data_IF_989123778980
#
_entry.id   IF_989123778980
#
_cell.length_a   1.000
_cell.length_b   1.000
_cell.length_c   1.000
_cell.angle_alpha   90.00
_cell.angle_beta   90.00
_cell.angle_gamma   90.00
#
_symmetry.space_group_name_H-M   'P 1'
#
loop_
_entity.id
_entity.type
_entity.pdbx_description
1 polymer ?
#
# COMPACT_ATOMS: atom_id res chain seq x y z
N UNK A 1 10.94 75.58 12.23
CA UNK A 1 11.24 74.65 10.66
C UNK A 1 11.26 73.42 10.62
N UNK A 2 10.41 72.97 11.09
CA UNK A 2 10.16 70.95 11.95
C UNK A 2 10.52 70.46 10.28
N UNK A 3 11.41 69.70 10.12
CA UNK A 3 11.91 68.79 8.72
C UNK A 3 10.61 67.58 8.99
N UNK A 4 9.99 67.20 7.99
CA UNK A 4 9.09 66.01 8.10
C UNK A 4 10.06 64.51 8.29
N UNK A 5 10.04 63.86 9.32
CA UNK A 5 10.65 62.35 8.94
C UNK A 5 9.93 61.62 8.28
N UNK A 6 10.58 61.09 6.75
CA UNK A 6 9.71 59.88 6.27
C UNK A 6 9.86 58.59 7.04
N UNK A 7 8.98 57.99 6.99
CA UNK A 7 9.07 56.60 7.61
C UNK A 7 8.83 55.73 6.95
N UNK A 8 9.41 55.16 6.10
CA UNK A 8 9.58 54.31 4.72
C UNK A 8 9.19 52.91 5.61
N UNK A 9 7.60 52.33 5.42
CA UNK A 9 7.53 51.41 5.76
C UNK A 9 7.70 50.12 4.48
N UNK A 10 9.02 49.35 4.58
CA UNK A 10 9.07 48.18 3.65
C UNK A 10 7.73 47.17 4.26
N UNK A 11 7.24 46.76 3.52
CA UNK A 11 6.18 45.49 3.83
C UNK A 11 6.68 44.64 2.85
N UNK A 12 7.19 43.68 3.95
CA UNK A 12 8.06 42.29 3.45
C UNK A 12 6.67 41.80 2.50
N UNK A 13 6.58 41.33 2.02
CA UNK A 13 5.72 40.32 0.79
C UNK A 13 6.37 38.92 1.16
N UNK A 14 6.43 37.93 1.99
CA UNK A 14 6.02 36.75 2.28
C UNK A 14 5.48 35.86 1.09
N UNK A 15 6.39 35.53 0.20
CA UNK A 15 5.27 34.72 -0.76
C UNK A 15 5.55 33.34 -0.70
N UNK A 16 4.17 33.01 -0.21
CA UNK A 16 4.05 31.55 0.10
C UNK A 16 4.16 30.90 -1.31
N UNK A 17 4.87 29.95 -1.98
CA UNK A 17 4.94 29.33 -2.83
C UNK A 17 4.24 27.82 -2.27
N UNK A 18 2.75 27.95 -2.55
CA UNK A 18 1.63 26.58 -2.47
C UNK A 18 2.57 25.53 -4.09
N UNK A 19 3.13 24.96 -3.42
CA UNK A 19 4.15 23.70 -4.33
C UNK A 19 2.55 23.49 -5.09
N UNK A 20 2.49 23.79 -6.04
CA UNK A 20 1.07 23.34 -7.07
C UNK A 20 1.48 21.68 -7.56
N UNK A 21 0.91 20.74 -6.84
CA UNK A 21 1.01 19.20 -7.12
C UNK A 21 0.56 19.37 -8.56
N UNK A 22 1.31 19.26 -9.40
CA UNK A 22 0.87 18.72 -10.89
C UNK A 22 -0.11 17.72 -10.91
N UNK A 23 -1.47 17.59 -11.26
CA UNK A 23 -1.46 16.24 -11.41
C UNK A 23 -0.63 15.43 -12.32
N UNK A 24 -0.33 14.31 -12.25
CA UNK A 24 0.58 13.24 -13.44
C UNK A 24 -0.92 13.03 -14.34
N UNK A 25 -0.58 13.73 -15.69
CA UNK A 25 -1.63 13.68 -16.62
C UNK A 25 -2.00 12.64 -17.44
N UNK A 26 -2.08 11.80 -16.46
CA UNK A 26 -2.65 10.25 -17.06
C UNK A 26 -4.08 10.44 -17.36
N UNK A 27 -4.43 10.34 -18.21
CA UNK A 27 -6.14 10.32 -18.74
C UNK A 27 -6.59 8.64 -18.71
N UNK A 28 -7.02 8.07 -17.82
CA UNK A 28 -7.73 6.83 -17.73
C UNK A 28 -9.25 6.62 -18.76
N UNK A 29 -9.28 5.60 -19.63
CA UNK A 29 -10.81 5.15 -19.73
C UNK A 29 -11.70 4.32 -18.80
N UNK A 30 -12.79 4.49 -18.58
CA UNK A 30 -13.50 3.88 -17.84
C UNK A 30 -13.31 2.02 -17.63
N UNK A 31 -12.80 1.63 -18.78
CA UNK A 31 -12.18 0.03 -19.08
C UNK A 31 -11.04 0.06 -18.15
N UNK A 32 -10.47 1.03 -18.10
CA UNK A 32 -8.97 0.68 -17.78
C UNK A 32 -8.72 0.79 -16.21
N UNK A 33 -10.26 1.46 -15.16
CA UNK A 33 -10.70 1.58 -13.46
C UNK A 33 -10.91 0.23 -13.61
N UNK A 34 -11.88 -0.77 -14.12
CA UNK A 34 -11.98 -1.90 -13.64
C UNK A 34 -11.33 -3.31 -14.01
N UNK A 35 -10.81 -3.75 -12.80
CA UNK A 35 -10.30 -4.95 -12.99
C UNK A 35 -10.90 -6.48 -12.15
N UNK A 36 -10.93 -7.24 -12.75
CA UNK A 36 -12.06 -8.43 -12.44
C UNK A 36 -10.65 -9.95 -12.22
N UNK A 37 -10.97 -10.07 -11.30
CA UNK A 37 -10.44 -11.19 -11.07
C UNK A 37 -10.25 -12.69 -11.95
N UNK A 38 -8.86 -12.80 -12.33
CA UNK A 38 -9.49 -14.15 -13.55
C UNK A 38 -8.05 -15.38 -13.00
N UNK A 39 -8.35 -16.75 -12.79
CA UNK A 39 -7.65 -17.61 -12.67
C UNK A 39 -6.59 -17.64 -13.77
N UNK A 40 -7.16 -17.47 -15.35
CA UNK A 40 -6.25 -17.73 -16.02
C UNK A 40 -4.71 -16.76 -16.31
N UNK A 41 -5.21 -15.04 -15.68
CA UNK A 41 -4.78 -14.40 -15.74
C UNK A 41 -3.67 -14.31 -14.45
N UNK A 42 -4.17 -15.16 -13.72
CA UNK A 42 -3.20 -15.35 -12.04
C UNK A 42 -1.29 -15.40 -12.29
N UNK A 43 -0.85 -15.57 -11.29
CA UNK A 43 0.66 -15.87 -11.29
C UNK A 43 0.81 -17.07 -10.69
N UNK A 44 1.38 -18.01 -11.02
CA UNK A 44 1.56 -19.10 -9.96
C UNK A 44 2.60 -18.36 -8.87
N UNK A 45 3.01 -19.32 -7.70
CA UNK A 45 4.11 -19.08 -6.56
C UNK A 45 4.74 -20.27 -6.37
N UNK A 46 5.48 -20.12 -5.68
CA UNK A 46 5.72 -21.64 -4.43
C UNK A 46 5.17 -22.02 -4.02
N UNK A 47 4.13 -21.33 -3.28
CA UNK A 47 3.00 -21.24 -1.99
C UNK A 47 1.30 -21.04 -2.75
N UNK A 48 1.16 -21.44 -3.43
CA UNK A 48 -0.54 -20.42 -4.29
C UNK A 48 -0.46 -20.11 -5.46
N UNK A 49 -0.64 -18.85 -5.34
CA UNK A 49 -0.71 -17.72 -7.00
C UNK A 49 -1.04 -16.36 -6.35
N UNK A 50 -0.62 -15.85 -7.07
CA UNK A 50 -0.99 -14.22 -6.96
C UNK A 50 -2.00 -13.73 -8.17
N UNK A 51 -2.58 -12.04 -8.21
CA UNK A 51 -3.10 -11.59 -9.13
C UNK A 51 -3.12 -10.09 -8.40
N UNK A 52 -2.59 -9.43 -9.78
CA UNK A 52 -2.76 -7.75 -9.55
C UNK A 52 -3.92 -7.39 -10.03
N UNK A 53 -4.67 -6.54 -9.22
CA UNK A 53 -5.69 -5.50 -9.55
C UNK A 53 -5.29 -4.29 -10.05
N UNK A 54 -4.03 -4.01 -9.53
CA UNK A 54 -3.59 -2.66 -10.32
C UNK A 54 -1.90 -2.95 -9.49
N UNK A 55 -1.51 -2.81 -10.64
CA UNK A 55 0.39 -3.15 -10.51
C UNK A 55 0.72 -1.82 -10.40
N UNK A 56 1.94 -1.66 -9.67
CA UNK A 56 3.00 -0.85 -9.49
C UNK A 56 2.73 0.69 -10.85
N UNK A 57 2.69 0.37 -12.06
CA UNK A 57 2.49 1.24 -13.15
C UNK A 57 1.46 1.46 -13.55
N UNK A 58 0.60 1.36 -12.95
CA UNK A 58 -1.20 1.82 -13.02
C UNK A 58 -1.43 3.15 -12.72
N UNK A 59 -1.09 3.07 -10.74
CA UNK A 59 -0.83 4.85 -10.37
C UNK A 59 -0.11 4.73 -9.42
N UNK A 60 1.22 5.42 -10.04
CA UNK A 60 1.92 6.18 -9.38
C UNK A 60 2.48 5.01 -7.97
N UNK A 61 2.60 4.45 -8.06
CA UNK A 61 3.71 3.19 -7.51
C UNK A 61 2.58 2.27 -6.61
N UNK A 62 1.18 2.67 -6.43
CA UNK A 62 0.00 2.03 -5.56
C UNK A 62 0.16 0.83 -6.48
N UNK A 63 -0.18 -0.36 -5.43
CA UNK A 63 -0.72 -1.55 -6.13
C UNK A 63 -1.94 -2.33 -5.27
N UNK A 64 -2.50 -3.06 -5.62
CA UNK A 64 -3.16 -3.96 -4.70
C UNK A 64 -3.12 -5.48 -5.83
N UNK A 65 -2.78 -6.11 -4.28
CA UNK A 65 -2.63 -7.62 -5.21
C UNK A 65 -3.49 -8.50 -4.34
N UNK A 66 -4.13 -9.17 -4.74
CA UNK A 66 -4.27 -10.99 -4.58
C UNK A 66 -3.68 -11.63 -4.24
N UNK A 67 -3.18 -12.37 -2.46
CA UNK A 67 -2.20 -13.49 -2.42
C UNK A 67 -3.20 -14.48 -2.08
N UNK A 68 -3.14 -15.53 -2.82
CA UNK A 68 -3.97 -17.00 -2.51
C UNK A 68 -2.65 -17.93 -1.68
N UNK A 69 -2.62 -18.31 -0.56
CA UNK A 69 -1.64 -19.01 0.27
C UNK A 69 -2.04 -20.86 0.04
N UNK A 70 -1.58 -21.53 0.14
CA UNK A 70 -1.95 -23.02 0.73
C UNK A 70 -1.59 -22.88 2.00
N UNK A 71 -2.29 -24.29 2.86
CA UNK A 71 -2.35 -24.28 4.10
C UNK A 71 -0.68 -25.00 4.72
N UNK A 72 -0.40 -23.53 5.91
CA UNK A 72 0.54 -23.86 6.31
C UNK A 72 1.99 -23.19 5.65
N UNK A 73 1.28 -22.21 4.81
CA UNK A 73 2.60 -21.67 4.27
C UNK A 73 2.76 -20.13 4.09
N UNK A 74 3.32 -19.39 4.16
CA UNK A 74 3.73 -18.04 3.55
C UNK A 74 4.19 -17.51 2.17
N UNK A 75 4.28 -16.57 1.79
CA UNK A 75 4.46 -16.15 0.55
C UNK A 75 5.83 -15.35 1.15
N UNK A 76 6.66 -14.93 2.14
CA UNK A 76 8.22 -14.54 2.36
C UNK A 76 7.89 -15.45 3.96
N UNK A 77 9.23 -15.12 4.19
CA UNK A 77 9.48 -15.00 5.90
C UNK A 77 9.28 -13.61 6.59
N UNK A 78 9.44 -13.16 7.58
CA UNK A 78 9.33 -12.20 8.04
C UNK A 78 10.10 -11.22 7.49
N UNK A 79 10.05 -10.02 7.39
CA UNK A 79 11.11 -9.22 6.97
C UNK A 79 10.50 -7.53 6.59
N UNK A 80 11.30 -6.49 6.49
CA UNK A 80 11.37 -5.38 6.49
C UNK A 80 11.65 -4.38 5.26
N UNK A 81 10.66 -3.30 5.01
CA UNK A 81 11.00 -2.54 4.31
C UNK A 81 10.56 -0.83 4.23
N UNK A 82 10.95 -0.04 3.87
CA UNK A 82 10.60 1.46 4.02
C UNK A 82 9.18 2.18 3.55
N UNK A 83 8.26 1.01 2.98
CA UNK A 83 7.37 1.51 2.65
C UNK A 83 6.32 0.69 3.46
N UNK A 84 5.06 1.43 3.82
CA UNK A 84 4.33 0.71 4.70
C UNK A 84 3.35 0.04 3.35
N UNK A 85 2.43 -1.29 4.48
CA UNK A 85 1.35 -2.01 3.65
C UNK A 85 0.43 -2.37 4.72
N UNK A 86 -1.02 -2.43 4.31
CA UNK A 86 -1.99 -3.48 4.42
C UNK A 86 -1.91 -4.92 3.46
N UNK A 87 -2.57 -5.59 5.20
CA UNK A 87 -2.86 -6.99 4.14
C UNK A 87 -5.12 -6.76 4.63
N UNK A 88 -5.65 -7.09 4.25
CA UNK A 88 -7.08 -7.65 4.45
C UNK A 88 -7.00 -8.94 3.92
N UNK A 89 -7.58 -9.42 5.09
CA UNK A 89 -7.86 -11.21 4.84
C UNK A 89 -9.56 -11.16 3.95
N UNK A 90 -9.69 -11.70 3.09
CA UNK A 90 -10.84 -12.09 2.49
C UNK A 90 -11.40 -13.66 3.27
N UNK A 91 -10.45 -14.75 2.80
CA UNK A 91 -10.74 -15.84 3.63
C UNK A 91 -9.87 -16.52 4.57
N UNK A 92 -10.18 -17.28 4.95
CA UNK A 92 -8.89 -18.47 5.44
C UNK A 92 -8.86 -17.81 6.84
N UNK A 93 -7.61 -18.21 7.27
CA UNK A 93 -7.49 -18.06 8.98
C UNK A 93 -5.63 -17.37 8.59
N UNK A 94 -5.46 -16.41 8.62
CA UNK A 94 -4.11 -15.76 9.21
C UNK A 94 -3.35 -15.66 10.29
N UNK A 95 -1.91 -16.39 9.99
CA UNK A 95 -1.29 -15.67 11.25
C UNK A 95 -0.71 -14.26 10.59
N UNK A 96 -0.98 -13.30 11.70
CA UNK A 96 0.43 -12.09 11.74
C UNK A 96 1.06 -11.70 12.06
N UNK A 97 2.65 -11.76 12.01
CA UNK A 97 3.25 -11.26 12.56
C UNK A 97 4.06 -9.94 12.73
N UNK A 98 4.10 -8.97 13.89
CA UNK A 98 4.65 -7.68 13.93
C UNK A 98 5.72 -7.45 14.92
N UNK A 99 6.71 -7.39 14.72
CA UNK A 99 8.17 -7.03 15.40
C UNK A 99 8.08 -8.08 17.23
N UNK A 100 7.96 -9.05 16.67
CA UNK A 100 8.12 -10.02 17.76
C UNK A 100 6.85 -10.51 17.96
N UNK A 101 5.51 -10.06 17.69
CA UNK A 101 4.10 -10.28 18.48
C UNK A 101 3.43 -11.48 17.15
N UNK A 102 3.02 -11.95 17.46
CA UNK A 102 1.90 -12.70 16.42
C UNK A 102 0.32 -12.64 16.88
N UNK A 103 -0.45 -12.70 16.09
CA UNK A 103 -2.08 -13.14 16.57
C UNK A 103 -2.33 -14.18 15.15
N UNK A 104 -3.64 -14.91 15.57
CA UNK A 104 -4.29 -15.10 14.03
C UNK A 104 -5.75 -14.64 14.28
N UNK A 105 -5.92 -14.20 13.03
CA UNK A 105 -6.96 -13.68 12.88
C UNK A 105 -7.96 -14.00 10.97
N UNK A 106 -9.39 -14.17 11.30
CA UNK A 106 -10.20 -14.50 10.28
C UNK A 106 -10.72 -13.43 9.57
N UNK A 107 -10.89 -13.70 7.93
CA UNK A 107 -11.95 -13.13 7.19
C UNK A 107 -12.41 -11.43 7.89
N UNK A 108 -12.36 -10.21 6.96
CA UNK A 108 -12.52 -9.01 7.48
C UNK A 108 -11.67 -8.52 8.43
N UNK A 109 -10.52 -8.55 8.07
CA UNK A 109 -9.50 -7.99 9.20
C UNK A 109 -8.90 -7.32 8.06
N UNK A 110 -8.48 -5.68 8.95
CA UNK A 110 -7.24 -5.14 8.26
C UNK A 110 -6.31 -5.56 9.11
N UNK A 111 -4.96 -5.89 8.38
CA UNK A 111 -3.56 -5.51 9.56
C UNK A 111 -2.64 -4.73 8.61
N UNK A 112 -2.16 -3.56 9.43
CA UNK A 112 -0.87 -3.04 8.99
C UNK A 112 0.22 -3.24 9.53
N UNK A 113 1.25 -2.84 8.79
CA UNK A 113 2.60 -3.09 8.99
C UNK A 113 3.37 -1.57 8.69
N UNK A 114 3.58 -1.04 9.34
CA UNK A 114 4.22 0.17 9.37
C UNK A 114 5.51 -0.13 8.75
N UNK A 115 6.43 1.23 8.15
CA UNK A 115 7.33 1.36 7.51
C UNK A 115 8.50 1.10 8.41
N UNK A 116 9.22 -0.05 8.22
CA UNK A 116 10.59 -0.71 8.62
C UNK A 116 10.17 -1.51 10.30
N UNK A 117 9.09 -1.97 10.07
CA UNK A 117 8.73 -2.92 10.89
C UNK A 117 9.05 -4.37 10.46
N UNK A 118 9.42 -5.18 11.27
CA UNK A 118 9.12 -6.62 10.82
C UNK A 118 8.03 -7.26 10.90
N UNK A 119 7.33 -7.38 9.81
CA UNK A 119 6.41 -8.30 9.70
C UNK A 119 6.06 -9.23 8.79
N UNK A 120 5.08 -10.16 8.34
CA UNK A 120 4.73 -11.20 7.68
C UNK A 120 3.54 -11.98 7.93
N UNK A 121 3.05 -12.50 7.12
CA UNK A 121 1.68 -13.13 6.90
C UNK A 121 1.45 -14.74 6.52
N UNK A 122 0.94 -15.35 7.26
CA UNK A 122 1.63 -17.35 6.79
C UNK A 122 0.15 -17.54 6.93
N UNK A 123 -0.66 -18.66 6.50
CA UNK A 123 -1.87 -19.27 6.55
C UNK A 123 -1.93 -20.58 7.74
N UNK A 124 -2.40 -20.40 8.45
CA UNK A 124 -2.58 -21.11 9.75
C UNK A 124 -3.60 -21.81 9.92
N UNK A 125 -4.60 -21.73 8.70
CA UNK A 125 -5.47 -22.62 8.44
C UNK A 125 -5.24 -23.74 7.85
N UNK A 126 -6.45 -25.34 7.23
CA UNK A 126 -6.08 -26.04 6.75
C UNK A 126 -6.82 -25.51 5.71
N UNK A 127 -7.76 -24.91 5.18
CA UNK A 127 -7.59 -24.12 3.70
C UNK A 127 -6.95 -23.08 3.00
N UNK A 128 -7.07 -22.57 2.01
CA UNK A 128 -6.53 -21.65 1.68
C UNK A 128 -6.46 -20.35 1.69
N UNK A 129 -5.32 -19.25 2.53
CA UNK A 129 -6.16 -18.23 2.78
C UNK A 129 -5.74 -17.23 1.64
N UNK A 130 -7.08 -16.12 1.29
CA UNK A 130 -6.97 -15.52 0.35
C UNK A 130 -6.69 -13.97 1.36
N UNK A 131 -5.96 -13.25 0.72
CA UNK A 131 -5.43 -11.82 1.34
C UNK A 131 -5.57 -10.73 0.09
N UNK A 132 -6.12 -9.63 0.27
CA UNK A 132 -5.14 -8.65 -0.45
C UNK A 132 -3.69 -7.92 0.81
N UNK A 133 -3.25 -7.73 -0.48
CA UNK A 133 -2.15 -6.55 -0.33
C UNK A 133 -2.00 -5.62 -0.87
N UNK A 134 -1.99 -4.23 -0.26
CA UNK A 134 -2.35 -2.81 -0.59
C UNK A 134 -0.98 -2.05 -0.41
N UNK A 135 -0.35 -1.97 -0.99
CA UNK A 135 1.54 -0.68 -0.87
C UNK A 135 1.39 0.16 -2.01
N UNK A 136 2.34 1.10 -1.16
CA UNK A 136 2.58 2.04 -1.95
C UNK A 136 3.85 2.00 -2.65
N UNK A 137 4.77 1.62 -3.39
CA UNK A 137 6.47 1.62 -3.77
C UNK A 137 6.61 3.23 -4.50
N UNK A 138 7.79 3.42 -3.86
CA UNK A 138 8.33 4.51 -4.20
C UNK A 138 8.42 4.70 -5.48
N UNK A 139 8.40 5.31 -6.27
CA UNK A 139 9.10 5.83 -7.75
C UNK A 139 10.31 6.41 -7.35
#
# INVERSE_FOLDING_TARGET
MFKPSILLLVVLLVQFSFGQHTPTDKTYRFEDCVTTYSVEQAQETQVGHQFYFADKNFTDGRTIKLSVVDPGKSTHAPHQHPQDEFFFVLEGTAEFYLDGKTVEVGPYTSLYCPSNSMHGISNAGDTQLKYLVMQKYKQ
#
